data_IF_942753353803
#
_entry.id   IF_942753353803
#
_cell.length_a   1.000
_cell.length_b   1.000
_cell.length_c   1.000
_cell.angle_alpha   90.00
_cell.angle_beta   90.00
_cell.angle_gamma   90.00
#
_symmetry.space_group_name_H-M   'P 1'
#
loop_
_entity.id
_entity.type
_entity.pdbx_description
1 polymer ?
#
# COMPACT_ATOMS: atom_id res chain seq x y z
N UNK A 1 6.46 3.38 35.50
CA UNK A 1 6.18 2.97 34.38
C UNK A 1 7.50 2.16 33.80
N UNK A 2 7.08 0.79 33.27
CA UNK A 2 7.89 -0.50 32.89
C UNK A 2 8.79 -0.13 31.45
N UNK A 3 10.52 -0.81 31.54
CA UNK A 3 10.83 -0.92 30.44
C UNK A 3 9.98 -1.39 29.24
N UNK A 4 9.66 -0.47 28.16
CA UNK A 4 8.79 -1.01 26.93
C UNK A 4 10.07 -0.66 25.69
N UNK A 5 11.26 -0.91 25.92
CA UNK A 5 12.07 -0.65 24.77
C UNK A 5 11.89 -1.87 23.70
N UNK A 6 11.04 -3.12 24.19
CA UNK A 6 10.82 -3.98 23.73
C UNK A 6 9.92 -4.30 22.79
N UNK A 7 9.00 -2.85 22.61
CA UNK A 7 7.56 -2.61 21.18
C UNK A 7 8.65 -2.04 20.79
N UNK A 8 9.64 -1.76 20.22
CA UNK A 8 10.69 -1.03 18.99
C UNK A 8 10.07 -2.28 18.02
N UNK A 9 9.92 -2.78 18.03
CA UNK A 9 9.46 -4.14 16.82
C UNK A 9 7.89 -3.34 16.21
N UNK A 10 6.76 -3.25 17.38
CA UNK A 10 5.71 -2.75 16.89
C UNK A 10 5.82 -1.18 16.10
N UNK A 11 6.40 -0.51 16.50
CA UNK A 11 6.76 1.02 16.13
C UNK A 11 7.20 1.19 15.06
N UNK A 12 8.15 -0.06 14.56
CA UNK A 12 8.31 0.03 13.30
C UNK A 12 7.72 -0.54 12.39
N UNK A 13 6.72 -1.44 12.40
CA UNK A 13 5.86 -1.79 12.09
C UNK A 13 4.94 -0.66 11.84
N UNK A 14 4.20 0.52 12.50
CA UNK A 14 3.56 1.38 12.40
C UNK A 14 3.81 2.27 11.24
N UNK A 15 5.58 2.48 11.46
CA UNK A 15 5.95 3.51 10.57
C UNK A 15 6.23 2.67 9.31
N UNK A 16 6.53 1.73 8.78
CA UNK A 16 6.37 0.92 7.80
C UNK A 16 4.92 1.23 7.01
N UNK A 17 4.06 0.72 7.99
CA UNK A 17 2.68 1.16 7.13
C UNK A 17 2.49 2.24 6.74
N UNK A 18 2.67 3.44 8.12
CA UNK A 18 2.13 4.79 7.17
C UNK A 18 2.96 5.42 6.48
N UNK A 19 4.22 4.80 5.99
CA UNK A 19 5.02 5.07 4.74
C UNK A 19 5.88 6.18 5.32
N UNK A 20 6.05 6.11 6.87
CA UNK A 20 7.25 7.16 7.40
C UNK A 20 8.14 7.10 6.97
N UNK A 21 9.14 8.08 6.84
CA UNK A 21 10.91 7.93 7.45
C UNK A 21 11.46 7.88 8.36
N UNK A 22 12.27 6.89 8.36
CA UNK A 22 13.38 6.54 9.57
C UNK A 22 13.90 7.60 9.82
N UNK A 23 13.92 8.44 10.19
CA UNK A 23 14.45 10.10 10.01
C UNK A 23 14.00 10.83 12.10
N UNK A 24 14.50 11.42 12.71
CA UNK A 24 14.22 12.51 13.98
C UNK A 24 14.06 10.85 15.16
N UNK A 25 12.29 11.04 15.77
CA UNK A 25 12.51 10.19 16.18
C UNK A 25 12.37 9.28 15.92
N UNK A 26 11.53 8.69 14.89
CA UNK A 26 11.61 6.92 13.78
C UNK A 26 13.05 6.61 14.02
N UNK A 27 13.95 7.27 13.65
CA UNK A 27 14.68 6.75 13.34
C UNK A 27 16.10 6.46 15.30
N UNK A 28 15.65 7.38 15.84
CA UNK A 28 16.25 7.11 17.62
C UNK A 28 15.91 5.70 18.02
N UNK A 29 14.31 5.45 17.68
CA UNK A 29 13.25 4.69 18.10
C UNK A 29 14.27 2.87 17.15
N UNK A 30 14.47 3.85 16.13
CA UNK A 30 15.18 2.53 15.33
C UNK A 30 16.50 1.63 15.68
N UNK A 31 17.17 2.93 16.35
CA UNK A 31 18.60 2.61 16.15
C UNK A 31 18.35 1.96 18.05
N UNK A 32 17.85 2.34 18.87
CA UNK A 32 17.64 1.64 20.04
C UNK A 32 17.26 0.40 20.12
N UNK A 33 16.17 -0.17 18.98
CA UNK A 33 15.95 -1.62 18.75
C UNK A 33 16.86 -2.39 18.37
N UNK A 34 17.89 -1.84 17.60
CA UNK A 34 18.81 -2.29 17.00
C UNK A 34 20.01 -2.54 17.68
N UNK A 35 20.22 -1.50 18.87
CA UNK A 35 21.26 -1.78 19.68
C UNK A 35 20.79 -2.46 20.95
N UNK A 36 19.46 -2.68 20.88
CA UNK A 36 19.00 -4.11 22.05
C UNK A 36 19.05 -5.26 21.98
N UNK A 37 19.05 -5.71 20.47
CA UNK A 37 19.10 -6.84 19.30
C UNK A 37 16.97 -7.09 19.74
N UNK A 38 16.12 -6.00 19.17
CA UNK A 38 14.96 -6.14 18.94
C UNK A 38 14.58 -6.26 17.84
N UNK A 39 15.46 -5.52 16.78
CA UNK A 39 15.24 -5.54 15.24
C UNK A 39 16.56 -5.83 14.78
N UNK A 40 16.74 -6.58 13.44
CA UNK A 40 17.63 -6.69 12.63
C UNK A 40 17.74 -6.08 11.32
N UNK A 41 18.53 -5.20 10.46
CA UNK A 41 18.37 -4.84 9.54
C UNK A 41 19.31 -5.94 8.55
N UNK A 42 18.63 -6.16 7.30
CA UNK A 42 19.61 -6.80 6.23
C UNK A 42 18.54 -5.97 5.02
N UNK A 43 19.43 -6.62 3.19
CA UNK A 43 19.18 -5.74 2.54
C UNK A 43 18.45 -7.28 1.78
N UNK A 44 17.49 -6.72 0.86
CA UNK A 44 16.57 -7.68 0.30
C UNK A 44 15.43 -7.70 -0.31
N UNK A 45 14.82 -8.05 -1.22
CA UNK A 45 13.68 -8.05 -1.77
C UNK A 45 12.32 -7.35 -0.49
N UNK A 46 11.45 -6.39 -0.89
CA UNK A 46 11.00 -5.76 0.44
C UNK A 46 9.39 -5.84 0.40
N UNK A 47 9.19 -6.74 -0.89
CA UNK A 47 7.71 -7.45 -0.64
C UNK A 47 7.52 -8.32 0.05
N UNK A 48 6.11 -8.13 0.88
CA UNK A 48 5.76 -8.69 2.35
C UNK A 48 5.29 -10.23 1.80
N UNK A 49 5.46 -11.19 2.86
CA UNK A 49 5.34 -12.87 1.72
C UNK A 49 5.97 -13.45 2.85
N UNK A 50 5.60 -15.17 2.90
CA UNK A 50 6.13 -16.00 3.64
C UNK A 50 7.51 -16.69 2.70
N UNK A 51 7.20 -16.38 1.10
CA UNK A 51 8.46 -16.88 0.42
C UNK A 51 8.37 -16.12 -1.32
N UNK A 52 8.92 -16.32 -1.49
CA UNK A 52 9.02 -15.10 -3.26
C UNK A 52 7.89 -15.44 -3.79
N UNK A 53 7.21 -16.86 -4.29
CA UNK A 53 6.25 -17.00 -5.21
C UNK A 53 4.81 -16.18 -4.36
N UNK A 54 4.74 -16.13 -3.42
CA UNK A 54 4.27 -15.06 -2.45
C UNK A 54 4.39 -13.55 -2.59
N UNK A 55 5.43 -13.48 -2.06
CA UNK A 55 5.76 -11.72 -2.41
C UNK A 55 5.61 -11.18 -3.21
N UNK A 56 5.49 -12.48 -5.00
CA UNK A 56 5.46 -11.57 -5.48
C UNK A 56 4.27 -11.25 -5.92
N UNK A 57 3.19 -12.77 -5.49
CA UNK A 57 1.80 -12.86 -5.31
C UNK A 57 1.38 -11.16 -5.02
N UNK A 58 1.20 -11.06 -3.85
CA UNK A 58 0.98 -9.82 -2.91
C UNK A 58 1.33 -8.54 -3.60
N UNK A 59 2.35 -8.34 -4.62
CA UNK A 59 3.19 -7.17 -4.85
C UNK A 59 1.94 -5.67 -5.19
N UNK A 60 2.13 -5.09 -4.28
CA UNK A 60 1.08 -3.96 -4.73
C UNK A 60 1.90 -2.09 -4.26
N UNK A 61 3.13 -2.66 -4.07
CA UNK A 61 4.03 -1.23 -3.40
C UNK A 61 5.58 -1.74 -3.97
N UNK A 62 5.99 -1.83 -4.98
CA UNK A 62 5.19 -1.28 -6.31
C UNK A 62 4.25 -2.76 -6.95
N UNK A 63 2.80 -2.40 -7.65
CA UNK A 63 2.09 -3.05 -8.55
C UNK A 63 2.89 -3.70 -9.37
N UNK A 64 2.73 -5.10 -10.11
CA UNK A 64 3.70 -5.53 -10.92
C UNK A 64 3.17 -5.93 -11.90
N UNK A 65 2.60 -4.90 -13.16
CA UNK A 65 1.80 -5.64 -13.93
C UNK A 65 2.02 -6.97 -14.34
N UNK A 66 1.22 -7.82 -15.02
CA UNK A 66 1.30 -9.24 -15.50
C UNK A 66 1.93 -10.34 -14.40
N UNK A 67 2.42 -9.52 -13.43
CA UNK A 67 3.31 -10.38 -12.25
C UNK A 67 1.93 -10.80 -11.23
N UNK A 68 1.57 -9.60 -10.75
CA UNK A 68 0.80 -9.80 -9.44
C UNK A 68 -0.21 -10.56 -9.30
N UNK A 69 -0.47 -11.48 -8.88
CA UNK A 69 -1.29 -12.33 -8.56
C UNK A 69 -1.65 -12.92 -10.04
N UNK A 70 -0.62 -13.40 -10.76
CA UNK A 70 -0.33 -14.23 -12.08
C UNK A 70 0.54 -15.35 -11.78
N UNK A 71 -0.13 -16.85 -11.26
CA UNK A 71 1.03 -17.47 -10.52
C UNK A 71 1.77 -18.30 -11.68
N UNK A 72 1.55 -18.60 -13.26
CA UNK A 72 1.85 -19.04 -14.03
C UNK A 72 3.09 -18.10 -14.77
N UNK A 73 3.25 -17.12 -14.15
CA UNK A 73 3.99 -15.78 -14.81
C UNK A 73 5.00 -16.33 -13.75
N UNK A 74 4.87 -15.88 -12.87
CA UNK A 74 5.16 -15.94 -11.06
C UNK A 74 6.39 -17.37 -11.36
N UNK A 75 5.77 -18.57 -11.86
CA UNK A 75 6.32 -19.95 -11.54
C UNK A 75 7.16 -19.83 -12.87
N UNK A 76 6.65 -19.51 -14.08
CA UNK A 76 7.51 -18.90 -15.44
C UNK A 76 9.08 -17.79 -14.65
N UNK A 77 8.94 -16.87 -14.35
CA UNK A 77 10.05 -16.23 -14.23
C UNK A 77 10.96 -16.56 -12.34
N UNK A 78 10.59 -16.87 -11.93
CA UNK A 78 10.97 -18.04 -10.84
C UNK A 78 11.96 -19.09 -11.48
N UNK A 79 11.74 -19.69 -12.11
CA UNK A 79 12.49 -20.89 -13.06
C UNK A 79 13.28 -20.25 -14.05
N UNK A 80 13.03 -19.09 -14.89
CA UNK A 80 14.34 -18.43 -15.25
C UNK A 80 15.12 -18.02 -14.68
N UNK A 81 14.92 -17.37 -13.35
CA UNK A 81 15.94 -16.73 -12.54
C UNK A 81 16.58 -17.72 -11.86
N UNK A 82 16.27 -19.35 -11.98
CA UNK A 82 16.85 -20.38 -11.04
C UNK A 82 17.32 -21.43 -12.15
N UNK A 83 18.42 -21.02 -12.38
CA UNK A 83 18.97 -22.13 -13.77
C UNK A 83 19.82 -23.33 -13.34
N UNK A 84 20.12 -23.10 -11.94
CA UNK A 84 20.93 -23.96 -11.52
C UNK A 84 20.13 -24.83 -10.26
N UNK A 85 19.14 -24.52 -10.18
CA UNK A 85 18.29 -25.09 -9.10
C UNK A 85 18.70 -24.80 -7.59
N UNK A 86 19.63 -23.96 -7.10
CA UNK A 86 19.58 -24.03 -5.48
C UNK A 86 18.73 -23.17 -5.05
N UNK A 87 18.80 -21.76 -5.58
CA UNK A 87 18.21 -20.24 -5.48
C UNK A 87 18.18 -19.43 -6.62
N UNK A 88 16.48 -18.87 -6.65
CA UNK A 88 16.68 -17.90 -7.70
C UNK A 88 17.99 -16.81 -7.75
N UNK A 89 18.52 -16.50 -8.25
CA UNK A 89 19.27 -15.27 -8.44
C UNK A 89 18.79 -13.64 -8.77
N UNK A 90 18.96 -12.76 -6.77
CA UNK A 90 18.14 -11.55 -7.18
C UNK A 90 18.03 -10.95 -8.01
N UNK A 91 19.54 -10.67 -8.42
CA UNK A 91 19.81 -9.94 -8.95
C UNK A 91 19.17 -9.86 -10.83
N UNK A 92 19.41 -11.00 -11.18
CA UNK A 92 18.36 -11.02 -12.31
C UNK A 92 16.61 -10.71 -12.09
N UNK A 93 16.47 -11.70 -11.15
CA UNK A 93 15.12 -11.64 -11.17
C UNK A 93 14.50 -10.26 -11.36
N UNK A 94 15.21 -9.03 -10.46
CA UNK A 94 15.09 -7.74 -10.28
C UNK A 94 15.25 -7.12 -11.49
N UNK A 95 16.26 -7.12 -12.56
CA UNK A 95 16.47 -6.70 -13.67
C UNK A 95 15.24 -7.33 -14.60
N UNK A 96 14.73 -8.33 -14.35
CA UNK A 96 13.97 -9.38 -15.50
C UNK A 96 11.92 -7.94 -15.23
N UNK A 97 12.42 -8.12 -13.41
CA UNK A 97 10.60 -7.38 -12.76
C UNK A 97 10.88 -5.45 -13.29
N UNK A 98 12.40 -5.07 -13.00
CA UNK A 98 11.83 -3.53 -13.56
C UNK A 98 11.75 -3.69 -14.96
N UNK A 99 12.48 -4.26 -16.16
CA UNK A 99 11.88 -4.63 -17.93
C UNK A 99 10.22 -4.47 -17.70
N UNK A 100 9.69 -5.27 -16.87
CA UNK A 100 8.60 -5.82 -17.43
C UNK A 100 7.65 -4.70 -16.89
N UNK A 101 7.73 -4.11 -15.45
CA UNK A 101 7.44 -3.13 -15.38
C UNK A 101 7.57 -1.60 -15.63
N UNK A 102 8.86 -1.48 -16.28
CA UNK A 102 9.36 0.08 -16.24
C UNK A 102 8.16 0.91 -17.74
N UNK A 103 7.83 0.49 -18.32
CA UNK A 103 6.45 1.00 -19.30
C UNK A 103 5.12 1.54 -17.90
N UNK A 104 5.16 0.96 -16.65
CA UNK A 104 3.70 1.06 -16.15
C UNK A 104 4.20 1.73 -14.87
N UNK A 105 5.57 1.62 -14.12
CA UNK A 105 5.88 2.33 -12.73
C UNK A 105 6.72 3.04 -12.83
N UNK A 106 6.50 4.38 -11.99
CA UNK A 106 7.88 5.46 -11.74
C UNK A 106 9.09 4.57 -11.40
N UNK A 107 9.96 4.94 -12.10
CA UNK A 107 11.69 4.40 -11.29
C UNK A 107 11.50 4.36 -9.94
N UNK A 108 11.01 5.54 -9.08
CA UNK A 108 11.10 5.31 -7.60
C UNK A 108 10.53 4.35 -7.02
N UNK A 109 9.43 4.00 -7.85
CA UNK A 109 8.74 3.10 -7.84
C UNK A 109 9.13 1.78 -7.78
N UNK A 110 10.18 1.25 -8.54
CA UNK A 110 10.99 -0.08 -9.09
C UNK A 110 12.00 -0.21 -8.15
N UNK A 111 12.49 0.96 -7.37
CA UNK A 111 13.49 0.95 -6.38
C UNK A 111 13.59 0.88 -5.19
N UNK A 112 12.20 0.85 -4.69
CA UNK A 112 11.19 -0.37 -3.56
C UNK A 112 11.33 -1.54 -3.63
N UNK A 113 11.49 -2.14 -4.96
CA UNK A 113 11.51 -3.27 -4.92
C UNK A 113 12.80 -4.19 -4.04
N UNK A 114 13.60 -3.55 -3.78
CA UNK A 114 15.17 -4.72 -3.10
C UNK A 114 15.66 -2.88 -2.30
N UNK A 115 15.78 -3.53 -0.76
CA UNK A 115 15.92 -2.43 -0.17
C UNK A 115 16.78 -3.06 1.04
N UNK A 116 16.37 -2.26 2.03
CA UNK A 116 16.45 -2.26 3.56
C UNK A 116 14.79 -3.52 3.69
N UNK A 117 15.16 -4.47 4.72
CA UNK A 117 14.18 -5.65 5.04
C UNK A 117 14.79 -5.46 6.87
N UNK A 118 13.75 -5.71 7.36
CA UNK A 118 13.71 -5.96 9.20
C UNK A 118 12.84 -7.13 9.39
N UNK A 119 14.00 -7.69 10.45
CA UNK A 119 13.50 -8.76 11.84
C UNK A 119 13.37 -8.36 12.50
N UNK A 120 12.29 -8.79 13.26
CA UNK A 120 11.69 -8.84 14.13
C UNK A 120 11.55 -9.79 15.40
N UNK A 121 12.43 -9.48 16.22
CA UNK A 121 13.66 -11.05 16.69
C UNK A 121 12.19 -11.09 18.08
N UNK A 122 11.10 -10.65 18.48
CA UNK A 122 10.73 -10.44 19.22
C UNK A 122 9.10 -10.99 19.35
N UNK A 123 8.72 -10.39 17.38
CA UNK A 123 7.14 -10.73 17.29
C UNK A 123 6.96 -11.92 16.85
N UNK A 124 5.92 -12.46 16.48
CA UNK A 124 5.57 -13.61 15.88
C UNK A 124 5.50 -13.84 14.80
N UNK A 125 5.57 -12.84 14.01
CA UNK A 125 5.92 -12.51 12.05
C UNK A 125 7.85 -11.97 12.20
N UNK A 126 8.24 -12.66 11.81
CA UNK A 126 9.45 -12.18 12.30
C UNK A 126 10.05 -10.80 10.74
N UNK A 127 9.28 -11.19 9.98
CA UNK A 127 9.40 -10.03 8.49
C UNK A 127 8.39 -8.57 8.96
N UNK A 128 8.90 -7.74 9.07
CA UNK A 128 8.45 -6.18 9.42
C UNK A 128 6.84 -5.73 8.38
N UNK A 129 7.55 -6.14 7.32
CA UNK A 129 7.24 -5.81 6.25
C UNK A 129 5.46 -6.79 6.21
N UNK A 130 5.87 -7.96 6.71
CA UNK A 130 4.69 -8.95 6.48
C UNK A 130 3.92 -9.25 7.33
N UNK A 131 4.46 -8.40 8.32
CA UNK A 131 3.87 -8.37 9.99
C UNK A 131 2.86 -7.17 9.81
N UNK A 132 3.31 -6.30 9.29
CA UNK A 132 2.41 -4.63 8.71
C UNK A 132 1.53 -5.17 7.71
N UNK A 133 1.58 -6.03 6.79
CA UNK A 133 0.83 -6.52 5.96
C UNK A 133 -0.14 -6.92 6.76
N UNK A 134 -0.02 -7.79 7.47
CA UNK A 134 -1.17 -8.59 8.26
C UNK A 134 -1.82 -7.81 9.45
N UNK A 135 -1.32 -6.84 9.89
CA UNK A 135 -2.13 -5.38 10.45
C UNK A 135 -2.92 -4.95 10.05
N UNK A 136 -2.48 -4.13 8.62
CA UNK A 136 -3.35 -3.49 8.46
C UNK A 136 -4.91 -3.85 7.68
N UNK A 137 -4.42 -5.52 6.89
CA UNK A 137 -5.79 -6.31 6.00
C UNK A 137 -6.35 -6.38 7.18
N UNK A 138 -6.19 -7.23 8.63
CA UNK A 138 -6.95 -7.18 9.65
C UNK A 138 -7.75 -6.00 9.67
N UNK A 139 -7.03 -4.56 10.20
CA UNK A 139 -7.83 -3.42 10.32
C UNK A 139 -8.35 -3.25 9.67
N UNK A 140 -8.81 -3.38 8.05
CA UNK A 140 -9.25 -2.79 7.09
C UNK A 140 -10.50 -3.70 6.82
N UNK A 141 -9.97 -5.15 7.43
CA UNK A 141 -11.64 -5.90 7.96
C UNK A 141 -12.36 -6.33 8.76
N UNK A 142 -11.85 -4.91 9.28
CA UNK A 142 -12.92 -5.23 11.15
C UNK A 142 -12.22 -6.22 12.11
N UNK A 143 -11.07 -6.75 11.75
CA UNK A 143 -10.48 -8.11 12.46
C UNK A 143 -9.45 -7.21 13.21
N UNK A 144 -9.78 -6.11 14.24
CA UNK A 144 -8.56 -5.62 14.93
C UNK A 144 -8.73 -6.18 16.29
N UNK A 145 -8.92 -6.99 16.29
CA UNK A 145 -9.00 -8.16 17.70
C UNK A 145 -7.81 -8.98 17.44
N UNK A 146 -8.06 -9.33 16.29
CA UNK A 146 -6.73 -10.33 15.54
C UNK A 146 -5.43 -9.60 15.36
N UNK A 147 -5.74 -8.22 14.70
CA UNK A 147 -4.75 -7.45 14.34
C UNK A 147 -3.65 -7.50 16.32
N UNK A 148 -4.34 -6.96 17.44
CA UNK A 148 -3.96 -6.69 18.40
C UNK A 148 -3.75 -7.80 19.37
N UNK A 149 -3.91 -8.80 18.99
CA UNK A 149 -3.40 -9.98 19.32
C UNK A 149 -2.65 -10.82 19.01
N UNK A 150 -2.02 -10.36 17.36
CA UNK A 150 -0.74 -10.06 16.51
C UNK A 150 0.29 -9.20 17.65
N UNK A 151 -0.10 -8.19 17.57
CA UNK A 151 0.49 -7.07 18.08
C UNK A 151 1.54 -7.65 19.53
N UNK A 152 0.06 -8.27 20.39
CA UNK A 152 0.21 -8.77 21.79
C UNK A 152 1.24 -9.86 21.12
N UNK A 153 1.95 -10.85 20.56
CA UNK A 153 2.67 -12.13 20.41
C UNK A 153 2.40 -12.56 20.45
N UNK A 154 0.44 -12.93 20.56
CA UNK A 154 -0.27 -14.03 20.23
C UNK A 154 -0.50 -15.04 18.99
N UNK A 155 0.09 -16.26 18.92
CA UNK A 155 0.67 -17.00 18.47
C UNK A 155 -1.04 -17.64 17.54
N UNK A 156 -1.72 -17.50 18.20
CA UNK A 156 -3.02 -18.45 18.33
C UNK A 156 -3.98 -17.89 17.03
N UNK A 157 -4.49 -17.01 16.70
CA UNK A 157 -5.04 -17.17 15.53
C UNK A 157 -4.53 -16.56 14.14
N UNK A 158 -2.95 -17.03 14.38
CA UNK A 158 -1.92 -16.40 12.84
C UNK A 158 -2.62 -16.99 11.74
N UNK A 159 -3.40 -18.21 11.40
CA UNK A 159 -3.93 -19.00 10.44
C UNK A 159 -5.46 -18.03 9.79
N UNK A 160 -6.24 -17.64 10.72
CA UNK A 160 -6.91 -16.42 10.51
C UNK A 160 -6.41 -15.21 10.19
N UNK A 161 -5.41 -14.83 10.59
CA UNK A 161 -4.24 -13.38 10.18
C UNK A 161 -4.31 -13.52 8.38
N UNK A 162 -3.40 -14.15 8.21
CA UNK A 162 -2.93 -15.05 7.20
C UNK A 162 -4.16 -15.15 6.05
N UNK A 163 -5.82 -15.92 6.31
CA UNK A 163 -6.48 -16.05 5.55
C UNK A 163 -7.29 -14.36 5.38
N UNK A 164 -7.48 -13.71 6.29
CA UNK A 164 -7.98 -12.45 5.85
C UNK A 164 -6.91 -11.25 4.82
N UNK A 165 -5.78 -11.21 5.54
CA UNK A 165 -4.86 -10.62 4.79
C UNK A 165 -4.27 -11.29 3.30
N UNK A 166 -4.96 -12.79 3.04
CA UNK A 166 -4.72 -13.64 1.70
C UNK A 166 -6.16 -12.90 0.81
N UNK A 167 -6.95 -12.95 1.53
CA UNK A 167 -8.55 -12.89 0.93
C UNK A 167 -8.40 -11.21 0.41
N UNK A 168 -8.16 -10.32 1.67
CA UNK A 168 -7.72 -9.01 1.14
C UNK A 168 -7.18 -8.30 -0.47
N UNK A 169 -5.55 -9.07 0.22
CA UNK A 169 -4.79 -9.14 -0.91
C UNK A 169 -5.07 -9.28 -2.49
N UNK A 170 -5.91 -10.50 -2.59
CA UNK A 170 -6.44 -11.01 -3.75
C UNK A 170 -7.31 -10.35 -4.09
N UNK A 171 -8.79 -9.56 -3.58
CA UNK A 171 -9.31 -8.55 -4.07
C UNK A 171 -8.83 -7.32 -4.58
N UNK A 172 -7.70 -7.14 -3.23
CA UNK A 172 -6.68 -5.80 -4.18
C UNK A 172 -6.18 -5.86 -5.53
N UNK A 173 -5.66 -6.58 -5.77
CA UNK A 173 -4.77 -6.83 -6.79
C UNK A 173 -6.31 -7.21 -8.06
N UNK A 174 -7.25 -7.84 -7.97
CA UNK A 174 -8.29 -8.24 -8.61
C UNK A 174 -8.93 -7.10 -9.26
N UNK A 175 -9.08 -5.90 -8.33
CA UNK A 175 -9.33 -4.83 -8.92
C UNK A 175 -8.53 -3.91 -9.28
N UNK A 176 -7.31 -4.01 -8.66
CA UNK A 176 -6.16 -3.05 -10.06
C UNK A 176 -5.97 -3.96 -11.29
N UNK A 177 -5.96 -5.26 -11.11
CA UNK A 177 -6.18 -5.61 -13.10
C UNK A 177 -7.03 -5.75 -13.72
N UNK A 178 -8.10 -5.07 -13.11
CA UNK A 178 -9.43 -4.64 -13.51
C UNK A 178 -9.23 -3.41 -14.49
N UNK A 179 -9.08 -2.33 -13.10
CA UNK A 179 -9.18 -1.32 -12.77
C UNK A 179 -8.03 -0.27 -13.94
N UNK A 180 -6.68 -0.93 -14.27
CA UNK A 180 -5.97 -0.56 -14.34
C UNK A 180 -5.29 -0.51 -16.22
N UNK A 181 -5.92 -1.96 -16.67
CA UNK A 181 -6.13 -2.58 -17.96
C UNK A 181 -4.51 -2.78 -18.29
N UNK A 182 -4.21 -2.93 -19.65
CA UNK A 182 -3.52 -3.15 -20.30
C UNK A 182 -2.29 -1.90 -20.50
N UNK A 183 -0.73 -2.07 -20.58
CA UNK A 183 -0.02 -1.12 -20.75
C UNK A 183 -0.19 0.08 -21.51
N UNK A 184 -0.04 1.32 -21.38
CA UNK A 184 -0.11 2.26 -22.39
C UNK A 184 -1.58 3.51 -22.17
N UNK A 185 -2.40 3.19 -21.83
CA UNK A 185 -3.37 4.18 -21.17
C UNK A 185 -3.34 4.89 -19.90
N UNK A 186 -2.43 5.90 -20.09
CA UNK A 186 -2.14 6.51 -18.96
C UNK A 186 -3.10 7.39 -17.96
N UNK A 187 -2.63 7.16 -16.62
CA UNK A 187 -3.70 7.59 -15.51
C UNK A 187 -4.78 8.46 -15.96
N UNK A 188 -5.93 7.69 -15.96
CA UNK A 188 -7.21 8.76 -16.30
C UNK A 188 -7.71 9.79 -14.95
N UNK A 189 -6.97 9.90 -13.85
CA UNK A 189 -7.28 10.37 -12.55
C UNK A 189 -8.32 9.68 -11.50
N UNK A 190 -9.29 9.10 -13.00
CA UNK A 190 -10.45 8.92 -12.08
C UNK A 190 -10.70 7.27 -11.84
N UNK A 191 -10.82 6.53 -10.99
CA UNK A 191 -10.84 4.77 -11.05
C UNK A 191 -11.92 4.44 -10.35
N UNK A 192 -13.55 3.57 -11.11
CA UNK A 192 -14.16 3.17 -10.54
C UNK A 192 -13.88 1.39 -9.98
N UNK A 193 -14.35 1.42 -8.67
CA UNK A 193 -14.13 -0.15 -8.21
C UNK A 193 -14.91 -0.51 -7.50
N UNK A 194 -15.23 -1.77 -7.29
CA UNK A 194 -16.60 -2.44 -6.82
C UNK A 194 -17.08 -2.46 -5.14
N UNK A 195 -15.39 -2.52 -4.52
CA UNK A 195 -15.32 -2.70 -3.09
C UNK A 195 -14.43 -1.35 -2.71
N UNK A 196 -15.71 -0.66 -1.72
CA UNK A 196 -15.20 0.44 -0.97
C UNK A 196 -14.29 0.40 -0.18
N UNK A 197 -14.12 -0.94 0.47
CA UNK A 197 -13.01 -1.00 1.01
C UNK A 197 -11.30 -1.13 0.67
N UNK A 198 -11.47 -1.36 -0.14
CA UNK A 198 -10.00 -1.00 -1.35
C UNK A 198 -9.79 0.28 -1.94
N UNK A 199 -10.73 1.13 -1.81
CA UNK A 199 -10.50 2.53 -1.83
C UNK A 199 -9.08 3.19 -1.52
N UNK A 200 -8.87 2.74 -0.41
CA UNK A 200 -7.50 3.65 -0.06
C UNK A 200 -6.36 2.88 -0.55
N UNK A 201 -6.57 1.69 -1.18
CA UNK A 201 -5.51 0.78 -0.98
C UNK A 201 -5.37 0.70 -3.00
N UNK A 202 -6.72 0.80 -3.47
CA UNK A 202 -5.82 1.28 -4.89
C UNK A 202 -5.59 2.47 -5.30
N UNK A 203 -6.31 3.13 -4.51
CA UNK A 203 -5.49 4.65 -4.46
C UNK A 203 -3.92 5.28 -3.68
N UNK A 204 -3.73 4.19 -3.16
CA UNK A 204 -2.21 4.01 -2.45
C UNK A 204 -1.21 3.34 -3.51
N UNK A 205 -1.89 2.45 -3.84
CA UNK A 205 -0.57 1.86 -4.90
C UNK A 205 -1.15 2.50 -5.97
N UNK A 206 -1.59 3.25 -7.05
CA UNK A 206 -2.02 3.95 -8.12
C UNK A 206 -0.73 4.83 -7.75
N UNK A 207 -1.24 5.90 -7.02
CA UNK A 207 -0.51 7.19 -6.32
C UNK A 207 1.24 6.77 -6.65
N UNK A 208 1.27 5.58 -5.67
CA UNK A 208 2.71 5.37 -5.39
C UNK A 208 3.37 4.41 -6.96
N UNK A 209 2.55 4.03 -7.93
CA UNK A 209 3.17 3.13 -8.90
C UNK A 209 3.06 4.30 -9.76
N UNK A 210 2.49 4.85 -10.23
CA UNK A 210 2.05 5.23 -11.36
C UNK A 210 2.97 6.93 -11.66
N UNK A 211 3.50 8.21 -12.35
CA UNK A 211 2.96 9.18 -12.25
C UNK A 211 2.10 9.74 -12.35
N UNK A 212 1.81 10.28 -11.32
CA UNK A 212 0.27 11.52 -10.91
C UNK A 212 0.62 12.90 -10.48
N UNK A 213 1.76 13.24 -11.52
CA UNK A 213 2.06 14.67 -11.45
C UNK A 213 1.01 15.59 -11.71
N UNK A 214 0.28 15.63 -13.18
CA UNK A 214 -0.42 16.02 -13.44
C UNK A 214 -2.05 15.68 -13.22
N UNK A 215 -2.23 15.12 -12.36
CA UNK A 215 -3.69 14.78 -12.54
C UNK A 215 -3.94 14.11 -10.76
N UNK A 216 -4.90 14.61 -10.23
CA UNK A 216 -5.08 14.13 -8.87
C UNK A 216 -5.70 12.32 -8.85
N UNK A 217 -5.22 11.33 -8.01
CA UNK A 217 -5.62 10.04 -8.01
C UNK A 217 -6.98 9.92 -7.41
N UNK A 218 -8.27 9.62 -7.86
CA UNK A 218 -9.92 9.39 -7.57
C UNK A 218 -9.91 8.06 -7.42
N UNK A 219 -10.52 7.30 -6.22
CA UNK A 219 -10.81 6.39 -6.80
C UNK A 219 -12.58 6.47 -5.87
N UNK A 220 -13.35 5.61 -6.81
CA UNK A 220 -14.78 6.18 -6.74
C UNK A 220 -15.27 4.22 -6.08
N UNK A 221 -16.06 4.01 -4.92
CA UNK A 221 -17.04 2.90 -4.93
C UNK A 221 -18.63 3.31 -4.85
N UNK A 222 -19.34 3.16 -5.64
CA UNK A 222 -20.51 3.04 -5.35
C UNK A 222 -21.64 2.42 -4.73
N UNK A 223 -22.47 2.74 -3.80
CA UNK A 223 -23.17 1.86 -3.10
C UNK A 223 -24.80 1.70 -3.26
N UNK A 224 -25.23 0.71 -2.81
CA UNK A 224 -26.44 0.49 -3.25
C UNK A 224 -27.43 1.41 -2.51
N UNK A 225 -27.26 2.24 -1.52
CA UNK A 225 -27.82 2.86 -1.02
C UNK A 225 -27.68 4.67 -1.79
N UNK A 226 -27.43 4.59 -2.68
CA UNK A 226 -26.88 5.82 -3.60
C UNK A 226 -25.91 6.75 -3.06
N UNK A 227 -25.28 6.61 -2.16
CA UNK A 227 -23.70 7.08 -2.11
C UNK A 227 -23.06 6.43 -2.63
N UNK A 228 -21.91 7.46 -2.65
CA UNK A 228 -20.76 7.05 -3.72
C UNK A 228 -19.11 7.27 -2.64
N UNK A 229 -18.18 6.55 -2.18
CA UNK A 229 -17.21 6.65 -1.01
C UNK A 229 -16.11 6.87 -2.28
N UNK A 230 -15.14 7.70 -2.03
CA UNK A 230 -14.29 8.07 -2.39
C UNK A 230 -12.89 8.13 -1.90
N UNK A 231 -11.99 8.06 -1.92
CA UNK A 231 -10.51 8.09 -1.66
C UNK A 231 -9.50 9.05 -2.59
N UNK A 232 -8.93 9.83 -2.39
CA UNK A 232 -7.97 10.72 -3.48
C UNK A 232 -6.78 10.85 -2.57
N UNK A 233 -5.80 11.04 -3.72
CA UNK A 233 -4.33 11.08 -3.85
C UNK A 233 -3.83 11.95 -4.37
N UNK A 234 -2.93 13.23 -3.78
CA UNK A 234 -2.51 14.42 -4.41
C UNK A 234 -0.64 14.29 -4.53
N UNK A 235 -0.21 14.55 -5.38
CA UNK A 235 1.14 14.87 -5.12
C UNK A 235 1.52 16.05 -4.90
N UNK A 236 2.72 16.03 -3.68
CA UNK A 236 2.73 17.60 -2.65
C UNK A 236 3.05 18.21 -3.60
N UNK A 237 4.03 18.20 -4.72
CA UNK A 237 5.00 18.93 -5.53
C UNK A 237 3.99 20.02 -6.49
N UNK A 238 2.73 20.36 -6.48
CA UNK A 238 1.99 20.71 -7.19
C UNK A 238 2.41 22.01 -7.02
N UNK A 239 3.03 23.28 -8.10
CA UNK A 239 4.00 23.96 -7.65
C UNK A 239 2.94 25.09 -6.93
N UNK A 240 1.97 24.76 -7.79
CA UNK A 240 0.50 26.01 -7.46
C UNK A 240 0.10 26.37 -6.08
N UNK A 241 0.26 25.02 -5.12
CA UNK A 241 -0.36 24.43 -4.55
C UNK A 241 0.51 24.11 -3.04
N UNK A 242 1.73 25.14 -3.05
CA UNK A 242 2.24 24.93 -1.67
C UNK A 242 1.57 25.63 -0.69
N UNK A 243 0.89 24.49 0.15
CA UNK A 243 0.06 24.95 1.40
C UNK A 243 -1.18 24.35 1.11
N UNK A 244 -2.11 24.11 0.08
CA UNK A 244 -3.22 23.78 0.01
C UNK A 244 -3.33 22.61 1.13
N UNK A 245 -4.34 22.47 1.75
CA UNK A 245 -4.87 21.29 2.73
C UNK A 245 -5.69 20.48 1.79
N UNK A 246 -5.34 19.22 0.87
CA UNK A 246 -6.18 18.54 0.47
C UNK A 246 -7.47 17.98 1.36
N UNK A 247 -7.41 18.12 2.57
CA UNK A 247 -8.16 17.62 3.96
C UNK A 247 -9.82 18.29 3.89
N UNK A 248 -8.76 19.59 3.93
CA UNK A 248 -9.94 21.02 4.23
C UNK A 248 -10.67 21.26 2.75
N UNK A 249 -10.14 21.15 1.64
CA UNK A 249 -10.65 21.11 0.79
C UNK A 249 -11.80 19.91 -0.03
N UNK A 250 -11.59 18.89 0.69
CA UNK A 250 -12.29 17.68 0.73
C UNK A 250 -13.35 17.70 1.40
N UNK A 251 -13.00 18.39 2.43
CA UNK A 251 -14.19 18.53 3.53
C UNK A 251 -15.16 19.96 2.81
N UNK A 252 -15.15 20.89 2.70
CA UNK A 252 -15.70 21.87 2.35
C UNK A 252 -16.61 21.48 0.59
N UNK A 253 -16.19 20.67 -0.04
CA UNK A 253 -16.67 20.54 -1.46
C UNK A 253 -17.72 19.07 -0.98
N UNK A 254 -17.50 18.01 0.09
CA UNK A 254 -18.09 17.28 0.28
C UNK A 254 -19.49 17.91 1.31
N UNK A 255 -19.00 19.18 1.80
CA UNK A 255 -20.58 19.11 2.62
C UNK A 255 -21.58 20.16 1.39
N UNK A 256 -20.15 20.50 0.69
CA UNK A 256 -21.45 21.19 -0.83
C UNK A 256 -22.44 20.38 -1.58
N UNK A 257 -21.97 19.05 -1.54
CA UNK A 257 -22.81 18.02 -1.92
C UNK A 257 -23.42 17.32 -0.91
N UNK A 258 -23.65 17.83 0.26
CA UNK A 258 -24.53 17.23 1.22
C UNK A 258 -23.88 15.88 1.67
N UNK A 259 -22.48 15.91 1.80
CA UNK A 259 -21.57 14.33 2.02
C UNK A 259 -21.06 14.83 2.91
N UNK A 260 -20.17 14.07 3.86
CA UNK A 260 -19.20 14.25 4.76
C UNK A 260 -17.62 13.71 3.78
N UNK A 261 -16.35 14.61 4.35
CA UNK A 261 -14.92 14.30 4.05
C UNK A 261 -14.35 15.02 4.84
N UNK A 262 -13.08 14.86 4.76
CA UNK A 262 -11.95 14.94 5.49
C UNK A 262 -10.11 14.18 4.67
N UNK A 263 -9.33 14.66 5.80
CA UNK A 263 -8.19 13.91 5.33
C UNK A 263 -6.88 14.64 5.95
N UNK A 264 -5.69 14.38 4.98
CA UNK A 264 -4.44 15.14 5.42
C UNK A 264 -4.07 15.62 3.97
N UNK A 265 -2.63 16.29 4.01
CA UNK A 265 -2.29 17.25 3.29
C UNK A 265 -2.71 16.57 1.53
N UNK A 266 -2.43 15.28 1.61
CA UNK A 266 -1.84 14.93 0.40
C UNK A 266 -2.63 13.34 0.42
N UNK A 267 -3.47 13.15 0.96
CA UNK A 267 -4.37 12.12 1.15
C UNK A 267 -6.03 12.20 2.13
N UNK A 268 -7.14 12.11 1.48
CA UNK A 268 -8.17 12.35 2.06
C UNK A 268 -9.29 11.08 1.30
N UNK A 269 -10.55 11.13 2.29
CA UNK A 269 -11.15 10.27 1.69
C UNK A 269 -12.97 11.12 1.62
N UNK A 270 -13.44 10.82 1.36
CA UNK A 270 -15.23 11.46 0.77
C UNK A 270 -16.31 10.31 0.70
N UNK A 271 -17.51 10.70 1.40
CA UNK A 271 -18.91 10.10 1.19
C UNK A 271 -19.94 11.27 0.72
N UNK A 272 -20.32 10.90 -0.74
CA UNK A 272 -21.33 12.03 -1.47
C UNK A 272 -22.37 11.56 -2.24
N UNK A 273 -23.59 11.81 -2.15
CA UNK A 273 -24.29 11.26 -3.03
C UNK A 273 -24.06 11.14 -4.65
N UNK A 274 -24.12 10.22 -4.95
CA UNK A 274 -23.90 9.76 -6.68
C UNK A 274 -24.23 10.32 -7.69
N UNK A 275 -25.75 11.40 -7.90
CA UNK A 275 -25.51 12.69 -8.06
C UNK A 275 -24.88 13.56 -7.94
N UNK A 276 -23.82 14.03 -6.79
CA UNK A 276 -23.16 15.34 -6.67
C UNK A 276 -21.78 14.45 -7.28
N UNK A 277 -21.59 13.35 -7.41
CA UNK A 277 -20.17 12.91 -7.37
C UNK A 277 -19.04 13.70 -8.66
N UNK A 278 -20.39 13.68 -10.18
CA UNK A 278 -18.98 14.52 -11.01
C UNK A 278 -19.00 16.24 -10.54
N UNK A 279 -19.70 16.86 -9.88
CA UNK A 279 -19.91 18.32 -9.24
C UNK A 279 -18.31 17.92 -8.30
N UNK A 280 -18.44 17.53 -7.46
CA UNK A 280 -17.25 17.08 -6.56
C UNK A 280 -15.34 16.68 -6.89
N UNK A 281 -15.94 15.99 -8.02
CA UNK A 281 -14.82 15.35 -8.61
C UNK A 281 -13.91 16.40 -9.55
N UNK A 282 -15.20 17.26 -10.24
CA UNK A 282 -14.55 18.35 -10.83
C UNK A 282 -14.02 19.61 -10.38
N UNK A 283 -14.50 19.75 -8.73
CA UNK A 283 -14.37 20.68 -7.83
C UNK A 283 -12.56 20.09 -7.44
N UNK A 284 -12.25 19.13 -7.02
CA UNK A 284 -10.78 18.80 -6.88
C UNK A 284 -10.04 18.77 -8.08
N UNK A 285 -10.44 18.41 -9.51
CA UNK A 285 -9.70 18.53 -10.53
C UNK A 285 -9.27 20.21 -10.52
N UNK A 286 -10.45 20.86 -10.62
CA UNK A 286 -10.04 22.26 -11.01
C UNK A 286 -8.91 22.70 -10.23
N UNK A 287 -8.57 21.94 -8.81
CA UNK A 287 -7.45 22.71 -8.04
C UNK A 287 -5.85 22.22 -8.57
N UNK A 288 -6.38 21.32 -8.80
CA UNK A 288 -4.93 19.87 -9.00
C UNK A 288 -4.57 19.39 -10.57
N UNK A 289 -5.46 19.92 -11.36
CA UNK A 289 -5.24 19.83 -12.91
C UNK A 289 -4.48 20.74 -13.19
#
# INVERSE_FOLDING_TARGET
MGDNRDLAGLVLTGIIGDGQQLAGKNQEIYLEGMGNGIITKKRGIRLPGRDLPEKLTFATSPYLPGISGCGEEIASLIRTCTPDGEEPEVDLLLSMLVLDAAEFSRPDALLNLYGDIYELEREVIADAHTMTMLIDACGKEGEGSTAAAICLRSSGDLSNAWAIATSHRTRLINELRKTLGAPGEGPTGVYEISDKRLASDVADTISGCMDTRDNPIIVLARQNDGTCHLSIRVTPMHPDLAGSDLGTLVHTLAEDCGGFGGGHTTRAGAMVACEHVSRFIAGITQVYA
#
